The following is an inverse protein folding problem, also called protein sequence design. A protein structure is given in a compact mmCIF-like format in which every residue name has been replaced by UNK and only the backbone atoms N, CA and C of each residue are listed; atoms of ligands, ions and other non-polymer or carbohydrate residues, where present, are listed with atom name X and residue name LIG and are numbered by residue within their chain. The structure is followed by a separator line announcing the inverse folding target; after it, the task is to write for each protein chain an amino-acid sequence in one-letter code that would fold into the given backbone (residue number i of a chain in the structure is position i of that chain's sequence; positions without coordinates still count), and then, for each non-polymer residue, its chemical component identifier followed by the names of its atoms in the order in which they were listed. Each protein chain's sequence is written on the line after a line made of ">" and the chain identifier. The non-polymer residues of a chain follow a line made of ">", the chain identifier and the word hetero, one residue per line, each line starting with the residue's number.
data_IF_340819892548
#
_entry.id   IF_340819892548
#
_cell.length_a   1.000
_cell.length_b   1.000
_cell.length_c   1.000
_cell.angle_alpha   90.00
_cell.angle_beta   90.00
_cell.angle_gamma   90.00
#
_symmetry.space_group_name_H-M   'P 1'
#
loop_
_entity.id
_entity.type
_entity.pdbx_description
1 polymer ?
#
# COMPACT_ATOMS: atom_id res chain seq x y z
N UNK A 1 -2.64 -17.86 13.14
CA UNK A 1 -2.70 -17.45 11.75
C UNK A 1 -3.10 -16.19 11.52
N UNK A 2 -3.74 -15.41 12.07
CA UNK A 2 -4.15 -13.55 12.43
C UNK A 2 -2.74 -12.91 12.45
N UNK A 3 -1.69 -14.00 13.50
CA UNK A 3 -0.71 -12.85 13.74
C UNK A 3 -0.23 -12.68 12.54
N UNK A 4 0.24 -14.19 11.71
CA UNK A 4 0.98 -13.89 10.63
C UNK A 4 0.63 -12.58 9.22
N UNK A 5 -0.49 -12.51 9.35
CA UNK A 5 -1.59 -11.74 8.38
C UNK A 5 -1.05 -10.22 8.90
N UNK A 6 -1.14 -9.88 10.46
CA UNK A 6 -0.59 -8.48 10.63
C UNK A 6 0.76 -8.35 10.47
N UNK A 7 1.85 -9.06 10.46
CA UNK A 7 3.47 -8.91 10.46
C UNK A 7 3.62 -8.50 9.16
N UNK A 8 3.26 -9.51 8.12
CA UNK A 8 2.89 -9.23 6.62
C UNK A 8 2.82 -8.06 6.65
N UNK A 9 1.38 -7.70 7.04
CA UNK A 9 0.73 -6.27 6.94
C UNK A 9 1.57 -5.02 7.35
N UNK A 10 2.24 -5.43 8.56
CA UNK A 10 3.24 -4.24 9.23
C UNK A 10 4.13 -4.27 8.31
N UNK A 11 5.02 -4.62 7.69
CA UNK A 11 6.30 -5.02 6.96
C UNK A 11 6.01 -3.98 5.22
N UNK A 12 4.62 -4.60 4.94
CA UNK A 12 4.13 -4.77 3.47
C UNK A 12 3.28 -2.87 3.50
N UNK A 13 3.21 -2.32 4.55
CA UNK A 13 2.67 -1.24 4.80
C UNK A 13 4.04 0.26 5.25
N UNK A 14 4.90 -0.14 6.08
CA UNK A 14 6.23 0.07 5.81
C UNK A 14 6.61 0.19 4.72
N UNK A 15 7.01 -0.61 4.03
CA UNK A 15 7.32 -0.79 2.43
C UNK A 15 6.69 0.33 1.70
N UNK A 16 5.81 0.05 1.37
CA UNK A 16 4.56 0.81 0.64
C UNK A 16 4.74 2.57 1.20
N UNK A 17 4.73 2.78 2.80
CA UNK A 17 4.41 3.90 2.38
C UNK A 17 5.64 4.75 2.11
N UNK A 18 7.05 3.82 2.99
CA UNK A 18 8.66 4.38 2.21
C UNK A 18 8.67 4.45 0.71
N UNK A 19 7.69 3.47 -0.26
CA UNK A 19 7.85 4.04 -1.45
C UNK A 19 7.50 4.96 -1.95
N UNK A 20 6.37 5.56 -1.30
CA UNK A 20 5.28 6.49 -1.80
C UNK A 20 6.10 7.68 -1.48
N UNK A 21 7.08 7.65 -0.35
CA UNK A 21 7.13 9.43 0.65
C UNK A 21 8.75 9.61 -0.52
N UNK A 22 9.46 8.58 -0.82
CA UNK A 22 10.63 8.87 -2.02
C UNK A 22 9.93 8.86 -3.50
N UNK A 23 8.78 8.66 -3.75
CA UNK A 23 8.57 8.99 -5.06
C UNK A 23 8.24 10.51 -5.10
N UNK A 24 7.04 10.63 -3.83
CA UNK A 24 6.27 12.21 -3.63
C UNK A 24 7.48 13.20 -3.60
N UNK A 25 8.46 13.01 -2.83
CA UNK A 25 9.78 13.91 -2.96
C UNK A 25 10.90 13.37 -4.05
N UNK A 26 10.64 12.97 -5.11
CA UNK A 26 11.16 13.07 -6.57
C UNK A 26 10.77 13.35 -7.55
N UNK A 27 9.40 12.98 -7.26
CA UNK A 27 8.52 13.42 -8.82
C UNK A 27 7.62 14.66 -8.78
N UNK A 28 7.79 15.58 -9.69
CA UNK A 28 7.00 16.94 -9.85
C UNK A 28 5.58 16.26 -9.38
N UNK A 29 5.47 17.50 -8.55
CA UNK A 29 3.75 17.73 -7.80
C UNK A 29 2.30 17.28 -8.45
N UNK A 30 2.75 17.74 -10.15
CA UNK A 30 1.92 17.91 -10.88
C UNK A 30 1.71 16.03 -11.18
N UNK A 31 2.30 15.27 -10.66
CA UNK A 31 2.51 13.46 -10.89
C UNK A 31 1.90 12.95 -9.97
N UNK A 32 0.59 12.27 -10.15
CA UNK A 32 0.17 11.33 -9.29
C UNK A 32 1.11 9.89 -9.03
N UNK A 33 2.40 10.37 -9.50
CA UNK A 33 3.22 8.50 -9.24
C UNK A 33 3.43 7.92 -8.17
N UNK A 34 3.28 9.00 -6.95
CA UNK A 34 3.78 8.68 -5.58
C UNK A 34 2.60 7.94 -5.33
N UNK A 35 1.24 8.07 -5.95
CA UNK A 35 0.15 6.99 -5.58
C UNK A 35 0.39 5.33 -6.25
N UNK A 36 1.22 5.20 -7.29
CA UNK A 36 1.27 4.14 -8.36
C UNK A 36 1.87 2.76 -7.44
N UNK A 37 2.26 2.78 -6.08
CA UNK A 37 2.90 1.91 -5.35
C UNK A 37 1.44 0.91 -4.97
N UNK A 38 0.73 1.92 -3.76
CA UNK A 38 -0.64 1.94 -3.57
C UNK A 38 -1.65 1.17 -4.36
N UNK A 39 -1.36 1.89 -5.58
CA UNK A 39 -2.55 0.97 -7.21
C UNK A 39 -2.12 -0.47 -7.39
N UNK A 40 -1.01 -0.56 -7.36
CA UNK A 40 -0.91 -1.96 -7.13
C UNK A 40 -0.92 -3.01 -6.37
N UNK A 41 -0.54 -2.42 -5.04
CA UNK A 41 -1.24 -3.41 -3.77
C UNK A 41 -2.55 -3.28 -3.72
N UNK A 42 -3.35 -2.32 -4.24
CA UNK A 42 -5.08 -2.68 -4.13
C UNK A 42 -5.29 -3.95 -5.94
N UNK A 43 -4.77 -3.69 -6.47
CA UNK A 43 -5.01 -4.89 -7.52
C UNK A 43 -4.36 -6.08 -6.73
N UNK A 44 -3.09 -5.87 -6.89
CA UNK A 44 -2.58 -7.02 -6.33
C UNK A 44 -3.71 -8.22 -5.36
N UNK A 45 -4.14 -7.40 -4.34
CA UNK A 45 -4.68 -7.46 -2.71
C UNK A 45 -6.12 -8.22 -3.31
N UNK A 46 -6.79 -7.51 -4.13
CA UNK A 46 -8.07 -7.73 -4.99
C UNK A 46 -8.15 -9.22 -5.75
N UNK A 47 -6.79 -9.30 -6.34
CA UNK A 47 -6.17 -10.91 -7.56
C UNK A 47 -6.24 -11.90 -5.78
N UNK A 48 -5.45 -11.30 -5.63
CA UNK A 48 -5.32 -12.81 -4.14
C UNK A 48 -6.65 -12.66 -3.40
N UNK A 49 -7.27 -11.86 -3.06
CA UNK A 49 -8.61 -12.21 -2.07
C UNK A 49 -9.15 -13.24 -3.38
N UNK A 50 -9.53 -12.48 -4.52
CA UNK A 50 -10.08 -13.69 -5.54
C UNK A 50 -9.65 -14.90 -5.65
N UNK A 51 -8.33 -14.93 -6.23
CA UNK A 51 -7.65 -16.26 -5.74
C UNK A 51 -8.13 -17.05 -4.69
N UNK A 52 -8.12 -16.78 -3.37
CA UNK A 52 -8.20 -17.39 -2.24
C UNK A 52 -9.80 -18.00 -2.08
N UNK A 53 -10.81 -17.21 -3.05
CA UNK A 53 -12.30 -17.90 -2.83
C UNK A 53 -12.15 -19.57 -4.06
N UNK A 54 -11.11 -19.49 -4.80
CA UNK A 54 -11.54 -20.63 -5.70
C UNK A 54 -10.03 -21.62 -4.92
N UNK A 55 -8.86 -21.64 -4.28
CA UNK A 55 -7.33 -22.43 -3.86
C UNK A 55 -7.38 -21.76 -2.03
N UNK A 56 -7.65 -22.88 -1.57
CA UNK A 56 -7.54 -22.66 -0.03
C UNK A 56 -5.49 -23.33 0.19
N UNK A 57 -4.65 -21.84 -0.44
CA UNK A 57 -3.29 -22.74 -0.56
C UNK A 57 -2.68 -21.43 0.46
N UNK A 58 -1.60 -21.72 1.00
CA UNK A 58 -0.98 -21.11 2.25
C UNK A 58 0.76 -21.12 1.53
N UNK A 59 1.14 -19.44 1.59
CA UNK A 59 2.23 -19.42 1.17
C UNK A 59 3.14 -18.39 2.14
N UNK A 60 4.34 -18.73 2.78
CA UNK A 60 5.41 -18.18 3.43
C UNK A 60 4.85 -18.30 5.14
N UNK A 61 3.91 -18.57 5.12
CA UNK A 61 3.18 -19.37 6.58
C UNK A 61 1.82 -17.86 6.40
N UNK A 62 1.28 -17.45 5.69
CA UNK A 62 0.18 -17.07 5.22
C UNK A 62 -0.56 -17.51 4.42
N UNK A 63 -2.05 -17.37 4.39
CA UNK A 63 -2.95 -18.00 3.43
C UNK A 63 -3.15 -16.93 2.65
N UNK A 64 -3.65 -17.16 1.33
CA UNK A 64 -3.63 -16.42 -0.07
C UNK A 64 -4.28 -14.90 0.45
N UNK A 65 -5.59 -15.70 1.04
CA UNK A 65 -6.48 -14.80 1.38
C UNK A 65 -5.78 -13.13 2.60
N UNK A 66 -5.13 -14.14 3.38
CA UNK A 66 -4.41 -13.16 4.57
C UNK A 66 -3.60 -12.13 3.38
N UNK A 67 -2.44 -12.61 2.74
CA UNK A 67 -1.78 -12.17 1.80
C UNK A 67 -2.75 -10.75 1.42
N UNK A 68 -3.86 -11.24 0.32
CA UNK A 68 -4.95 -9.97 -0.26
C UNK A 68 -5.04 -9.23 0.42
N UNK A 69 -5.91 -9.54 2.05
CA UNK A 69 -5.98 -8.21 3.10
C UNK A 69 -5.05 -7.82 3.67
N UNK A 70 -3.78 -8.04 3.65
CA UNK A 70 -2.51 -7.64 4.17
C UNK A 70 -1.79 -6.42 2.74
N UNK A 71 -1.95 -6.77 1.84
CA UNK A 71 -1.87 -5.99 0.74
C UNK A 71 -3.24 -4.86 0.77
N UNK A 72 -4.39 -5.32 0.86
CA UNK A 72 -5.31 -4.14 1.02
C UNK A 72 -4.86 -3.40 1.88
N UNK A 73 -4.81 -3.65 2.83
CA UNK A 73 -4.27 -2.82 4.16
C UNK A 73 -3.06 -2.16 4.27
N UNK A 74 -1.66 -2.40 3.75
CA UNK A 74 -1.06 -1.36 2.93
C UNK A 74 -1.39 -0.43 2.11
N UNK A 75 -1.85 -0.81 1.12
CA UNK A 75 -2.16 0.22 0.18
C UNK A 75 -3.36 0.92 1.15
N UNK A 76 -3.80 1.08 1.76
CA UNK A 76 -4.87 2.28 2.38
C UNK A 76 -4.16 2.84 3.20
N UNK A 77 -3.06 2.32 3.63
CA UNK A 77 -2.78 3.08 4.86
C UNK A 77 -1.73 4.48 4.00
N UNK A 78 -1.10 3.77 3.04
CA UNK A 78 -0.13 3.72 2.22
C UNK A 78 -0.22 5.52 1.24
N UNK A 79 -2.29 5.34 1.08
CA UNK A 79 -2.80 6.82 0.37
C UNK A 79 -3.01 7.02 1.27
N UNK A 80 -3.64 7.16 2.57
CA UNK A 80 -3.84 7.90 3.51
C UNK A 80 -2.76 9.10 4.01
N UNK A 81 -1.03 8.33 4.17
CA UNK A 81 -0.45 8.91 4.87
C UNK A 81 0.02 9.76 3.64
N UNK A 82 -0.06 9.37 2.52
CA UNK A 82 0.82 10.12 1.22
C UNK A 82 -0.17 10.97 0.65
N UNK A 83 -1.38 11.03 0.74
CA UNK A 83 -2.56 11.92 0.58
C UNK A 83 -2.15 13.34 1.57
N UNK A 84 -2.23 13.07 2.80
CA UNK A 84 -1.60 13.38 3.90
C UNK A 84 -0.36 14.48 3.43
N UNK A 85 0.82 13.87 3.78
CA UNK A 85 2.11 14.55 3.07
C UNK A 85 1.89 15.43 1.79
N UNK A 86 1.19 14.98 0.69
CA UNK A 86 1.04 16.00 -0.58
C UNK A 86 0.19 16.91 -0.84
N UNK A 87 -0.82 17.53 0.69
CA UNK A 87 -1.44 17.96 0.92
C UNK A 87 -0.39 19.24 1.77
N UNK A 88 0.25 18.58 2.49
CA UNK A 88 0.58 19.50 3.46
C UNK A 88 2.30 20.47 2.14
N UNK A 89 2.71 19.42 1.20
CA UNK A 89 3.94 19.84 0.50
C UNK A 89 3.36 21.33 -0.28
N UNK A 90 1.85 20.87 -0.80
CA UNK A 90 1.50 21.64 -2.05
C UNK A 90 1.11 22.97 -1.43
N UNK A 91 0.38 23.02 0.03
CA UNK A 91 -0.02 24.08 1.01
C UNK A 91 1.02 24.95 0.87
N UNK A 92 2.33 24.45 1.56
CA UNK A 92 3.82 25.06 1.48
C UNK A 92 4.21 25.62 0.16
N UNK A 93 4.43 24.99 -0.87
CA UNK A 93 4.82 25.66 -1.86
C UNK A 93 3.75 26.56 -2.86
N UNK A 94 2.14 26.63 -2.48
CA UNK A 94 1.74 28.23 -2.82
C UNK A 94 1.95 29.15 -1.71
N UNK A 95 2.06 29.11 -0.68
CA UNK A 95 2.79 30.43 0.68
C UNK A 95 3.88 30.58 1.06
N UNK A 96 4.97 29.68 -0.40
CA UNK A 96 5.92 30.71 -0.57
C UNK A 96 6.39 31.17 -1.72
#
# INVERSE_FOLDING_TARGET
>A
MIGSVFIVGGILTFAVVVINLILLKVTAADKFVSYFPSHIFVAAGLVLLLVATFVNESFAGAPLGGWGIASLFAAAIGYVITAMIDAYMNENAQNA
#
